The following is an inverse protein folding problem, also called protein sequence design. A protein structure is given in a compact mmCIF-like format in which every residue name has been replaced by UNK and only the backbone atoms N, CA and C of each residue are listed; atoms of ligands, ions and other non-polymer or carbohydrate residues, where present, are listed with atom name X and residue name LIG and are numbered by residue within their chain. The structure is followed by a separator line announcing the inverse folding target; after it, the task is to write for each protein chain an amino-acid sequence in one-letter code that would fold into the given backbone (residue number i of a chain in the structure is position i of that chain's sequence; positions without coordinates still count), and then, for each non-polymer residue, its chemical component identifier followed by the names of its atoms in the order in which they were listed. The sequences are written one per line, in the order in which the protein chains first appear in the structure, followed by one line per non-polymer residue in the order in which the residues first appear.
data_IF_061564632151
#
_entry.id   IF_061564632151
#
_cell.length_a   1.000
_cell.length_b   1.000
_cell.length_c   1.000
_cell.angle_alpha   90.00
_cell.angle_beta   90.00
_cell.angle_gamma   90.00
#
_symmetry.space_group_name_H-M   'P 1'
#
loop_
_entity.id
_entity.type
_entity.pdbx_description
1 polymer ?
#
# COMPACT_ATOMS: atom_id res chain seq x y z
N UNK A 1 -0.51 7.90 9.71
CA UNK A 1 0.23 7.01 9.31
C UNK A 1 -0.08 5.71 8.43
N UNK A 2 -0.16 4.56 8.13
CA UNK A 2 -0.36 3.30 7.31
C UNK A 2 0.41 2.27 8.39
N UNK A 3 -0.50 0.87 8.40
CA UNK A 3 0.45 -0.21 8.55
C UNK A 3 -0.10 -1.59 7.71
N UNK A 4 1.00 -2.04 7.01
CA UNK A 4 0.86 -3.30 5.95
C UNK A 4 0.26 -4.41 7.16
N UNK A 5 -0.68 -4.72 6.76
CA UNK A 5 -1.34 -6.12 7.43
C UNK A 5 -1.01 -7.39 6.87
N UNK A 6 0.04 -8.01 6.70
CA UNK A 6 0.55 -9.19 6.16
C UNK A 6 -0.72 -10.26 6.06
N UNK A 7 -1.40 -10.63 4.93
CA UNK A 7 -0.36 -10.98 3.40
C UNK A 7 -0.58 -9.77 2.15
N UNK A 8 -1.88 -9.19 2.51
CA UNK A 8 -2.54 -8.51 1.30
C UNK A 8 -3.39 -7.16 1.54
N UNK A 9 -3.60 -6.96 3.36
CA UNK A 9 -4.14 -5.93 3.75
C UNK A 9 -3.33 -4.69 4.01
N UNK A 10 -3.74 -3.62 3.73
CA UNK A 10 -3.59 -2.19 4.48
C UNK A 10 -4.43 -1.56 5.33
N UNK A 11 -3.82 -1.01 6.53
CA UNK A 11 -4.49 -0.29 7.52
C UNK A 11 -4.04 1.31 6.93
N UNK A 12 -4.93 2.08 6.63
CA UNK A 12 -4.57 3.34 6.96
C UNK A 12 -5.45 4.14 8.41
N UNK A 13 -4.43 4.74 9.09
CA UNK A 13 -5.06 5.65 10.07
C UNK A 13 -6.20 6.50 10.51
N UNK A 14 -6.62 6.82 8.63
CA UNK A 14 -8.12 7.28 8.36
C UNK A 14 -8.84 6.47 8.93
N UNK A 15 -8.68 5.57 9.38
CA UNK A 15 -9.92 4.48 10.05
C UNK A 15 -10.36 3.79 8.76
N UNK A 16 -9.65 3.57 7.50
CA UNK A 16 -9.82 2.69 6.41
C UNK A 16 -9.27 1.76 5.96
N UNK A 17 -9.36 0.66 5.91
CA UNK A 17 -8.86 -0.64 5.41
C UNK A 17 -9.06 -1.30 3.76
N UNK A 18 -7.89 -1.51 3.69
CA UNK A 18 -7.75 -1.87 1.98
C UNK A 18 -7.29 -3.50 2.15
N UNK A 19 -8.17 -4.25 1.35
CA UNK A 19 -8.26 -5.59 1.43
C UNK A 19 -7.91 -5.48 0.03
N UNK A 20 -6.57 -6.64 -0.20
CA UNK A 20 -6.33 -6.91 -2.16
C UNK A 20 -6.21 -8.23 -1.80
N UNK A 21 -6.43 -8.37 -2.84
CA UNK A 21 -6.18 -10.39 -3.12
C UNK A 21 -4.45 -10.02 -2.86
N UNK A 22 -3.81 -10.91 -2.51
CA UNK A 22 -2.29 -11.32 -2.70
C UNK A 22 -1.62 -11.39 -3.71
N UNK A 23 -2.44 -12.27 -4.70
CA UNK A 23 -1.73 -11.77 -5.73
C UNK A 23 -1.31 -10.67 -6.62
N UNK A 24 -2.53 -10.12 -6.81
CA UNK A 24 -1.70 -8.30 -6.88
C UNK A 24 -0.99 -7.69 -5.81
N UNK A 25 -1.33 -7.98 -4.71
CA UNK A 25 0.06 -7.45 -3.81
C UNK A 25 1.27 -7.99 -4.09
N UNK A 26 1.49 -9.22 -4.80
CA UNK A 26 2.67 -9.95 -4.96
C UNK A 26 3.08 -9.70 -6.56
N UNK A 27 2.43 -8.98 -7.53
CA UNK A 27 2.33 -8.49 -8.50
C UNK A 27 2.99 -7.47 -8.58
N UNK A 28 1.95 -5.95 -7.79
CA UNK A 28 2.67 -4.99 -7.94
C UNK A 28 4.15 -5.04 -7.00
N UNK A 29 4.46 -5.65 -5.83
CA UNK A 29 5.66 -5.56 -5.26
C UNK A 29 6.58 -6.18 -6.36
N UNK A 30 6.82 -7.50 -7.22
CA UNK A 30 7.05 -7.42 -8.50
C UNK A 30 7.56 -6.66 -9.33
N UNK A 31 6.70 -5.82 -9.85
CA UNK A 31 6.91 -4.64 -10.90
C UNK A 31 7.53 -3.83 -9.96
N UNK A 32 6.99 -3.64 -9.09
CA UNK A 32 7.40 -2.43 -8.18
C UNK A 32 9.06 -1.83 -7.82
N UNK A 33 10.13 -3.11 -8.07
CA UNK A 33 11.56 -3.71 -8.30
C UNK A 33 12.01 -2.75 -9.26
N UNK A 34 11.34 -2.95 -10.42
CA UNK A 34 11.96 -2.18 -11.24
C UNK A 34 11.50 -0.63 -11.80
N UNK A 35 9.95 -0.14 -11.47
CA UNK A 35 9.76 0.84 -11.23
C UNK A 35 8.54 1.20 -10.21
N UNK A 36 8.19 2.38 -10.28
CA UNK A 36 7.27 3.13 -9.08
C UNK A 36 6.11 2.48 -9.70
N UNK A 37 5.30 1.94 -8.99
CA UNK A 37 3.72 1.52 -9.17
C UNK A 37 2.78 2.09 -8.31
N UNK A 38 1.61 2.18 -8.84
CA UNK A 38 0.56 2.82 -7.94
C UNK A 38 -0.66 2.11 -8.26
N UNK A 39 -1.51 1.78 -7.09
CA UNK A 39 -2.25 0.72 -6.98
C UNK A 39 -3.66 1.83 -6.26
N UNK A 40 -4.53 2.28 -6.98
CA UNK A 40 -5.78 2.79 -6.38
C UNK A 40 -6.86 1.90 -6.10
N UNK A 41 -7.11 2.09 -5.00
CA UNK A 41 -8.67 1.40 -4.25
C UNK A 41 -9.47 2.73 -3.45
N UNK A 42 -10.46 2.66 -4.03
CA UNK A 42 -11.51 3.77 -4.02
C UNK A 42 -10.71 5.28 -3.80
N UNK A 43 -10.01 5.59 -2.76
CA UNK A 43 -9.70 6.71 -2.57
C UNK A 43 -8.44 6.83 -2.03
N UNK A 44 -8.18 6.06 -1.64
CA UNK A 44 -7.10 5.70 -1.33
C UNK A 44 -5.89 5.04 -2.65
N UNK A 45 -4.41 5.27 -2.39
CA UNK A 45 -3.52 4.85 -3.52
C UNK A 45 -2.40 4.69 -3.06
N UNK A 46 -1.82 3.27 -3.09
CA UNK A 46 -0.87 2.49 -2.33
C UNK A 46 0.19 2.73 -3.18
N UNK A 47 1.36 3.46 -3.06
CA UNK A 47 2.73 3.41 -3.82
C UNK A 47 3.55 2.46 -3.62
N UNK A 48 3.95 1.48 -4.29
CA UNK A 48 5.18 0.50 -4.15
C UNK A 48 6.40 0.84 -5.12
N UNK A 49 7.34 0.79 -4.37
CA UNK A 49 8.35 1.50 -4.60
C UNK A 49 9.65 0.45 -4.22
N UNK A 50 10.68 -0.09 -5.12
CA UNK A 50 11.81 -1.25 -4.30
C UNK A 50 11.02 -2.75 -4.31
N UNK A 51 10.02 -3.33 -4.54
CA UNK A 51 9.37 -4.12 -4.40
C UNK A 51 8.66 -4.43 -3.20
N UNK A 52 8.02 -2.84 -2.45
CA UNK A 52 7.93 -3.56 -1.03
C UNK A 52 6.68 -1.95 -1.26
N UNK A 53 5.55 -1.78 -0.72
CA UNK A 53 5.01 -1.08 0.29
C UNK A 53 5.50 0.15 0.05
N UNK A 54 5.17 1.46 0.21
CA UNK A 54 6.15 2.99 1.04
C UNK A 54 5.34 3.70 1.05
N UNK A 55 4.34 3.79 1.05
CA UNK A 55 3.39 4.81 1.20
C UNK A 55 2.00 4.82 0.66
N UNK A 56 0.73 5.27 1.71
CA UNK A 56 -0.29 5.35 0.82
C UNK A 56 -0.53 6.57 1.04
N UNK A 57 -1.13 7.30 -0.37
CA UNK A 57 -1.82 8.83 -0.62
C UNK A 57 -3.09 8.53 -0.21
N UNK A 58 -3.27 8.97 0.96
CA UNK A 58 -4.84 8.83 2.26
C UNK A 58 -5.44 10.52 1.24
N UNK A 59 -6.66 10.95 0.81
CA UNK A 59 -7.53 12.28 1.13
C UNK A 59 -7.60 12.86 2.15
N UNK A 60 -7.31 12.07 3.12
CA UNK A 60 -7.55 12.92 4.40
C UNK A 60 -6.55 13.07 5.04
N UNK A 61 -5.30 12.39 4.76
CA UNK A 61 -3.72 12.05 5.84
C UNK A 61 -2.64 13.02 5.11
N UNK A 62 -3.43 13.20 3.46
CA UNK A 62 -2.57 13.06 2.06
C UNK A 62 -1.15 11.75 1.69
N UNK A 63 -0.47 12.02 2.98
CA UNK A 63 0.75 10.67 2.90
C UNK A 63 1.18 10.32 4.19
N UNK A 64 0.50 9.02 3.85
CA UNK A 64 0.62 7.76 4.83
C UNK A 64 1.45 7.01 4.40
N UNK A 65 3.10 7.01 5.61
CA UNK A 65 3.94 5.86 5.41
C UNK A 65 3.67 4.95 5.98
N UNK A 66 4.02 3.45 5.17
CA UNK A 66 3.50 2.26 5.56
C UNK A 66 4.71 1.64 6.54
N UNK A 67 3.74 1.20 7.46
CA UNK A 67 5.34 0.24 8.47
C UNK A 67 4.56 -0.82 8.08
N UNK A 68 5.47 -2.20 7.70
CA UNK A 68 5.40 -3.34 8.11
C UNK A 68 5.81 -3.77 9.59
N UNK A 69 5.27 -4.53 9.52
CA UNK A 69 5.37 -5.17 11.41
C UNK A 69 6.06 -6.56 11.05
N UNK A 70 7.06 -6.18 11.61
CA UNK A 70 8.21 -7.64 11.77
C UNK A 70 7.75 -8.54 12.73
#
# INVERSE_FOLDING_TARGET
MATELFPSSFRCDCGEELDFSEGTIHEMKKMSKNKHVRLGEGKHTIIFHKGEAKEILCPKLKKCAITSFE
#
